data_IF_625893345994
#
_entry.id   IF_625893345994
#
_cell.length_a   1.000
_cell.length_b   1.000
_cell.length_c   1.000
_cell.angle_alpha   90.00
_cell.angle_beta   90.00
_cell.angle_gamma   90.00
#
_symmetry.space_group_name_H-M   'P 1'
#
loop_
_entity.id
_entity.type
_entity.pdbx_description
1 polymer ?
#
# COMPACT_ATOMS: atom_id res chain seq x y z
N UNK A 1 -7.20 -15.48 -23.81
CA UNK A 1 -8.32 -15.05 -23.11
C UNK A 1 -8.11 -12.89 -22.24
N UNK A 2 -7.21 -13.17 -21.20
CA UNK A 2 -6.39 -11.99 -20.33
C UNK A 2 -5.80 -11.26 -22.13
N UNK A 3 -5.10 -11.68 -22.77
CA UNK A 3 -4.11 -11.31 -23.53
C UNK A 3 -5.12 -10.00 -24.46
N UNK A 4 -6.15 -10.48 -24.78
CA UNK A 4 -7.18 -9.62 -25.44
C UNK A 4 -7.58 -8.91 -24.88
N UNK A 5 -8.26 -9.06 -23.66
CA UNK A 5 -8.75 -7.62 -22.67
C UNK A 5 -7.46 -6.34 -22.26
N UNK A 6 -6.09 -7.06 -21.96
CA UNK A 6 -4.51 -5.99 -21.72
C UNK A 6 -4.72 -5.60 -23.20
N UNK A 7 -4.90 -5.98 -24.39
CA UNK A 7 -4.75 -5.35 -26.01
C UNK A 7 -5.65 -4.37 -25.84
N UNK A 8 -6.78 -4.48 -25.89
CA UNK A 8 -8.25 -3.39 -25.85
C UNK A 8 -8.14 -2.49 -24.54
N UNK A 9 -7.41 -2.77 -23.76
CA UNK A 9 -7.09 -1.64 -22.51
C UNK A 9 -5.22 -0.77 -22.91
N UNK A 10 -5.07 -0.92 -24.31
CA UNK A 10 -3.76 -0.34 -24.68
C UNK A 10 -2.33 -0.23 -23.43
N UNK A 11 -2.85 -1.81 -22.99
CA UNK A 11 -1.28 -1.80 -22.26
C UNK A 11 -0.14 -1.78 -22.83
N UNK A 12 0.85 -0.89 -23.10
CA UNK A 12 2.07 -1.96 -23.71
C UNK A 12 3.35 -1.83 -22.63
N UNK A 13 3.90 -2.85 -23.36
CA UNK A 13 5.21 -3.28 -22.58
C UNK A 13 5.32 -3.93 -21.32
N UNK A 14 3.95 -4.43 -21.62
CA UNK A 14 4.09 -5.80 -19.78
C UNK A 14 2.98 -7.11 -20.25
N UNK A 15 3.99 -7.84 -19.85
CA UNK A 15 3.66 -9.36 -20.69
C UNK A 15 1.74 -9.48 -19.48
N UNK A 16 1.19 -9.64 -20.15
CA UNK A 16 -0.64 -9.78 -19.37
C UNK A 16 -0.60 -11.21 -19.35
N UNK A 17 0.24 -11.42 -18.38
CA UNK A 17 -0.58 -13.28 -17.72
C UNK A 17 -1.17 -12.94 -16.32
N UNK A 18 -1.93 -13.99 -16.36
CA UNK A 18 -2.58 -14.30 -15.03
C UNK A 18 -1.40 -14.13 -13.21
N UNK A 19 -0.40 -14.46 -13.63
CA UNK A 19 0.71 -13.90 -12.61
C UNK A 19 0.84 -12.43 -12.23
N UNK A 20 0.84 -11.51 -13.73
CA UNK A 20 1.12 -9.98 -13.60
C UNK A 20 -0.35 -9.46 -13.08
N UNK A 21 -1.36 -10.04 -13.04
CA UNK A 21 -2.38 -9.54 -12.68
C UNK A 21 -2.79 -9.63 -11.10
N UNK A 22 -2.35 -10.78 -11.20
CA UNK A 22 -2.51 -11.32 -9.44
C UNK A 22 -1.21 -10.29 -8.72
N UNK A 23 -0.09 -10.17 -9.33
CA UNK A 23 0.67 -8.91 -8.68
C UNK A 23 -0.09 -7.76 -8.53
N UNK A 24 -0.27 -7.16 -9.56
CA UNK A 24 -1.16 -5.84 -9.86
C UNK A 24 -1.71 -5.60 -8.53
N UNK A 25 -2.88 -6.76 -8.34
CA UNK A 25 -4.32 -6.31 -7.39
C UNK A 25 -3.37 -6.67 -5.91
N UNK A 26 -2.74 -7.27 -5.72
CA UNK A 26 -1.78 -7.73 -4.38
C UNK A 26 -1.08 -5.95 -4.20
N UNK A 27 -0.72 -5.82 -5.32
CA UNK A 27 -0.12 -4.47 -5.13
C UNK A 27 -1.18 -3.26 -5.04
N UNK A 28 -2.08 -3.30 -5.63
CA UNK A 28 -3.41 -2.14 -5.23
C UNK A 28 -3.79 -2.22 -3.78
N UNK A 29 -3.87 -3.31 -3.18
CA UNK A 29 -4.81 -3.97 -2.62
C UNK A 29 -3.92 -3.39 -0.47
N UNK A 30 -2.60 -3.40 -0.98
CA UNK A 30 -1.80 -2.93 0.04
C UNK A 30 -1.15 -1.53 -0.06
N UNK A 31 -1.28 -0.49 -1.07
CA UNK A 31 -1.69 0.46 -1.46
C UNK A 31 -2.36 1.18 -0.47
N UNK A 32 -3.94 0.80 -0.38
CA UNK A 32 -4.95 1.38 -0.31
C UNK A 32 -5.09 0.51 1.01
N UNK A 33 -4.19 0.57 1.87
CA UNK A 33 -4.24 0.48 3.16
C UNK A 33 -4.71 -0.85 3.83
N UNK A 34 -5.07 -1.80 2.72
CA UNK A 34 -5.03 -3.33 3.08
C UNK A 34 -4.02 -4.05 4.12
N UNK A 35 -4.38 -5.00 4.85
CA UNK A 35 -3.89 -5.65 5.52
C UNK A 35 -2.92 -7.19 4.92
N UNK A 36 -1.87 -7.58 5.49
CA UNK A 36 -1.03 -8.55 4.28
C UNK A 36 -1.61 -9.82 4.90
N UNK A 37 -2.25 -10.04 5.78
CA UNK A 37 -3.19 -11.14 6.44
C UNK A 37 -3.63 -11.50 5.75
N UNK A 38 -4.52 -10.65 5.77
CA UNK A 38 -6.04 -10.58 5.05
C UNK A 38 -5.97 -10.90 3.44
N UNK A 39 -4.82 -10.15 2.94
CA UNK A 39 -4.33 -10.40 1.49
C UNK A 39 -4.59 -12.07 0.98
N UNK A 40 -2.89 -12.41 2.32
CA UNK A 40 -2.76 -14.09 1.91
C UNK A 40 -3.83 -14.98 1.92
N UNK A 41 -5.22 -14.86 2.98
CA UNK A 41 -6.12 -15.58 3.16
C UNK A 41 -7.24 -15.30 1.70
N UNK A 42 -7.08 -14.21 1.36
CA UNK A 42 -7.88 -13.69 -0.46
C UNK A 42 -7.20 -14.68 -1.32
N UNK A 43 -5.85 -14.42 -0.72
CA UNK A 43 -5.28 -15.02 -2.37
C UNK A 43 -5.36 -16.76 -2.41
N UNK A 44 -5.46 -17.14 -1.14
CA UNK A 44 -5.03 -18.89 -0.44
C UNK A 44 -3.91 -19.14 -0.52
N UNK A 45 -2.94 -18.23 -0.01
CA UNK A 45 -1.66 -18.74 0.22
C UNK A 45 -1.33 -18.99 1.44
N UNK A 46 -1.04 -20.45 1.41
CA UNK A 46 -0.43 -21.06 2.23
C UNK A 46 0.69 -20.80 3.62
N UNK A 47 1.85 -20.63 2.28
CA UNK A 47 3.02 -19.41 3.08
C UNK A 47 2.74 -17.72 2.89
N UNK A 48 3.76 -17.56 3.69
CA UNK A 48 3.66 -16.04 3.47
C UNK A 48 4.72 -15.09 2.74
N UNK A 49 5.56 -15.89 2.59
CA UNK A 49 6.75 -15.41 1.59
C UNK A 49 6.69 -15.09 0.35
N UNK A 50 5.46 -15.61 -0.37
CA UNK A 50 4.86 -14.84 -1.71
C UNK A 50 4.05 -13.98 -1.33
N UNK A 51 3.70 -13.68 -0.41
CA UNK A 51 3.23 -12.18 -0.01
C UNK A 51 4.27 -11.69 0.35
N UNK A 52 5.18 -11.45 1.45
CA UNK A 52 6.34 -10.61 1.10
C UNK A 52 6.85 -10.31 0.04
N UNK A 53 7.03 -10.95 -0.63
CA UNK A 53 7.29 -11.07 -1.94
C UNK A 53 6.91 -9.08 -2.43
N UNK A 54 5.76 -9.15 -2.21
CA UNK A 54 4.88 -7.62 -2.39
C UNK A 54 5.52 -6.65 -2.25
N UNK A 55 5.48 -6.80 -0.07
CA UNK A 55 5.61 -6.17 0.59
C UNK A 55 7.31 -5.16 0.06
N UNK A 56 8.25 -6.04 -0.07
CA UNK A 56 9.70 -5.08 -1.12
C UNK A 56 9.83 -5.16 -1.98
N UNK A 57 8.69 -4.54 -2.74
CA UNK A 57 8.52 -4.23 -4.13
C UNK A 57 8.04 -3.12 -3.76
N UNK A 58 7.41 -2.24 -2.47
CA UNK A 58 6.70 -1.24 -1.62
C UNK A 58 8.10 -0.39 -1.20
N UNK A 59 9.64 -0.74 -1.24
CA UNK A 59 10.70 0.04 -0.14
C UNK A 59 10.27 1.54 -0.38
N UNK A 60 10.02 1.99 -1.81
CA UNK A 60 10.01 3.44 -1.96
C UNK A 60 8.67 3.96 -1.03
N UNK A 61 7.34 3.08 -1.45
CA UNK A 61 6.03 3.74 -0.95
C UNK A 61 6.35 3.76 0.65
N UNK A 62 7.29 2.40 1.48
CA UNK A 62 7.37 2.76 2.85
C UNK A 62 7.71 3.72 3.07
N UNK A 63 8.40 4.83 2.86
CA UNK A 63 8.52 6.05 3.58
C UNK A 63 7.61 6.86 3.78
N UNK A 64 6.60 7.37 2.45
CA UNK A 64 5.54 8.01 2.29
C UNK A 64 4.47 7.12 4.23
N UNK A 65 4.57 6.20 3.67
CA UNK A 65 3.50 5.31 4.61
C UNK A 65 3.63 5.73 6.02
N UNK A 66 5.40 5.26 6.34
CA UNK A 66 5.62 5.55 7.74
C UNK A 66 5.59 6.99 7.51
N UNK A 67 6.02 7.93 7.09
CA UNK A 67 5.27 9.30 7.23
C UNK A 67 4.13 9.76 7.61
N UNK A 68 3.42 8.86 6.67
CA UNK A 68 1.82 9.27 7.35
C UNK A 68 0.92 8.80 8.48
N UNK A 69 1.71 7.52 9.38
CA UNK A 69 1.45 6.62 10.02
C UNK A 69 2.16 6.87 11.42
N UNK A 70 3.64 7.56 10.96
CA UNK A 70 4.63 8.11 12.16
C UNK A 70 3.49 7.95 13.42
N UNK A 71 4.05 7.55 14.86
CA UNK A 71 3.56 7.70 16.01
C UNK A 71 3.89 9.65 16.35
N UNK A 72 5.25 9.56 16.25
CA UNK A 72 5.76 10.53 16.55
C UNK A 72 5.42 12.04 15.64
N UNK A 73 5.20 11.49 14.45
CA UNK A 73 4.58 13.06 13.50
C UNK A 73 3.57 13.29 14.21
N UNK A 74 2.42 12.19 14.42
CA UNK A 74 1.10 12.91 15.25
C UNK A 74 0.83 12.99 16.49
N UNK A 75 1.94 12.99 17.08
CA UNK A 75 2.40 13.43 18.68
C UNK A 75 2.79 14.90 18.13
N UNK A 76 3.45 15.20 17.42
CA UNK A 76 3.78 16.76 17.21
C UNK A 76 2.97 17.58 16.72
N UNK A 77 2.14 16.85 16.02
CA UNK A 77 1.08 17.58 15.63
C UNK A 77 0.26 18.07 16.44
N UNK A 78 -0.49 17.05 17.68
CA UNK A 78 -0.89 17.27 18.60
C UNK A 78 -0.65 18.24 19.56
N UNK A 79 1.25 18.13 19.91
CA UNK A 79 1.60 19.06 20.84
C UNK A 79 1.82 20.35 19.95
N UNK A 80 1.76 21.02 18.22
CA UNK A 80 1.75 22.27 18.23
C UNK A 80 0.24 22.58 18.27
N UNK A 81 -0.88 21.78 18.38
CA UNK A 81 -2.14 22.23 18.59
C UNK A 81 -2.40 22.95 19.89
N UNK A 82 -1.86 22.57 20.44
CA UNK A 82 -1.66 22.56 22.43
C UNK A 82 -1.11 23.93 22.83
N UNK A 83 0.20 24.08 21.64
CA UNK A 83 0.69 25.43 21.83
C UNK A 83 -0.16 26.48 21.50
N UNK A 84 -0.82 26.51 20.63
CA UNK A 84 -1.87 27.55 20.38
C UNK A 84 -2.97 27.82 20.49
N UNK A 85 -3.19 26.88 21.84
CA UNK A 85 -4.37 26.86 22.55
C UNK A 85 -4.24 28.05 23.38
N UNK A 86 -3.39 28.39 23.79
CA UNK A 86 -2.93 28.99 25.52
C UNK A 86 -2.86 30.98 25.23
N UNK A 87 -2.46 30.70 24.07
CA UNK A 87 -2.66 31.85 23.40
C UNK A 87 -3.74 32.73 23.47
N UNK A 88 -5.10 32.37 23.20
CA UNK A 88 -6.19 33.02 23.04
C UNK A 88 -6.88 33.73 24.65
N UNK A 89 -6.03 33.26 25.74
CA UNK A 89 -6.79 33.38 27.09
C UNK A 89 -6.73 34.41 27.77
N UNK A 90 -5.51 35.37 26.99
CA UNK A 90 -5.15 36.76 27.96
C UNK A 90 -5.72 38.19 26.98
#
# INVERSE_FOLDING_TARGET
MIARYCESAKIKGIQCSCHTFRHTFAKNYLLNGGDVFTLKSIMGHTQIETTEMYVELFASDLQAQHEKFSPIEHLAEALHLLSESEVDGL
#
